data_IF_598724307801
#
_entry.id   IF_598724307801
#
_cell.length_a   1.000
_cell.length_b   1.000
_cell.length_c   1.000
_cell.angle_alpha   90.00
_cell.angle_beta   90.00
_cell.angle_gamma   90.00
#
_symmetry.space_group_name_H-M   'P 1'
#
loop_
_entity.id
_entity.type
_entity.pdbx_description
1 polymer ?
#
# COMPACT_ATOMS: atom_id res chain seq x y z
N UNK A 1 -11.87 -7.92 -41.84
CA UNK A 1 -11.69 -6.78 -41.90
C UNK A 1 -11.79 -5.98 -40.46
N UNK A 2 -11.59 -5.22 -39.95
CA UNK A 2 -11.71 -4.91 -38.23
C UNK A 2 -13.74 -4.27 -38.48
N UNK A 3 -14.10 -4.94 -37.67
CA UNK A 3 -15.42 -4.55 -37.53
C UNK A 3 -15.56 -3.25 -37.04
N UNK A 4 -14.95 -2.79 -36.18
CA UNK A 4 -15.00 -1.42 -35.25
C UNK A 4 -13.38 -1.33 -34.94
N UNK A 5 -13.25 0.54 -35.37
CA UNK A 5 -12.23 1.20 -34.76
C UNK A 5 -12.49 2.23 -34.13
N UNK A 6 -11.77 2.49 -32.64
CA UNK A 6 -11.60 4.47 -32.25
C UNK A 6 -12.72 3.59 -30.92
N UNK A 7 -13.26 2.64 -30.67
CA UNK A 7 -13.58 2.48 -29.31
C UNK A 7 -12.76 2.73 -28.10
N UNK A 8 -13.75 3.94 -27.08
CA UNK A 8 -13.11 4.15 -26.05
C UNK A 8 -13.86 3.64 -24.73
N UNK A 9 -14.19 3.25 -23.36
CA UNK A 9 -14.59 3.30 -22.93
C UNK A 9 -15.24 1.74 -22.37
N UNK A 10 -16.44 1.65 -21.70
CA UNK A 10 -16.97 0.53 -20.73
C UNK A 10 -17.56 -0.41 -22.15
N UNK A 11 -17.61 -1.70 -22.52
CA UNK A 11 -18.24 -2.21 -23.51
C UNK A 11 -19.67 -3.18 -22.70
N UNK A 12 -19.88 -3.65 -23.18
CA UNK A 12 -20.93 -4.76 -22.60
C UNK A 12 -21.33 -5.66 -24.09
N UNK A 13 -21.70 -7.24 -23.93
CA UNK A 13 -22.21 -7.45 -24.73
C UNK A 13 -23.52 -7.28 -25.04
N UNK A 14 -24.10 -7.29 -25.89
CA UNK A 14 -25.56 -7.38 -26.33
C UNK A 14 -25.48 -7.74 -27.41
N UNK A 15 -27.18 -8.78 -27.56
CA UNK A 15 -27.52 -9.61 -28.91
C UNK A 15 -29.05 -8.94 -28.93
N UNK A 16 -29.40 -8.17 -30.22
CA UNK A 16 -30.62 -7.85 -30.40
C UNK A 16 -30.57 -8.20 -31.26
N UNK A 17 -32.44 -9.39 -31.21
CA UNK A 17 -33.28 -9.40 -32.22
C UNK A 17 -34.02 -8.99 -33.10
N UNK A 18 -34.10 -9.35 -34.22
CA UNK A 18 -35.51 -8.47 -35.29
C UNK A 18 -36.39 -9.59 -35.73
N UNK A 19 -37.62 -9.62 -34.76
CA UNK A 19 -38.57 -10.44 -35.70
C UNK A 19 -39.00 -11.02 -34.86
N UNK A 20 -40.29 -12.24 -34.91
CA UNK A 20 -40.67 -13.83 -34.14
C UNK A 20 -40.08 -14.54 -34.20
N UNK A 21 -39.34 -14.73 -34.45
CA UNK A 21 -38.49 -16.20 -34.61
C UNK A 21 -37.84 -16.44 -33.22
N UNK A 22 -37.80 -17.98 -32.91
CA UNK A 22 -37.19 -18.33 -31.87
C UNK A 22 -35.62 -18.56 -32.37
N UNK A 23 -34.63 -18.14 -31.77
CA UNK A 23 -33.02 -18.52 -31.82
C UNK A 23 -32.33 -18.50 -30.62
N UNK A 24 -31.05 -20.04 -30.40
CA UNK A 24 -30.44 -19.85 -29.94
C UNK A 24 -29.06 -19.30 -30.17
N UNK A 25 -28.45 -18.43 -29.21
CA UNK A 25 -27.23 -17.89 -29.53
C UNK A 25 -26.64 -18.46 -28.61
N UNK A 26 -25.21 -18.76 -28.61
CA UNK A 26 -24.26 -19.37 -27.87
C UNK A 26 -22.66 -18.33 -27.89
N UNK A 27 -22.75 -17.82 -26.67
CA UNK A 27 -21.35 -17.25 -26.50
C UNK A 27 -20.44 -18.14 -26.02
N UNK A 28 -18.98 -18.23 -26.87
CA UNK A 28 -18.20 -18.63 -26.45
C UNK A 28 -17.12 -17.31 -26.08
N UNK A 29 -16.22 -17.23 -24.93
CA UNK A 29 -15.08 -16.60 -24.33
C UNK A 29 -13.69 -17.43 -24.52
N UNK A 30 -13.93 -18.47 -25.09
CA UNK A 30 -12.65 -19.13 -24.75
C UNK A 30 -12.91 -20.03 -23.68
N UNK A 31 -14.17 -20.75 -23.34
CA UNK A 31 -14.64 -21.75 -22.21
C UNK A 31 -14.72 -22.95 -23.10
N UNK A 32 -14.48 -22.94 -24.58
CA UNK A 32 -14.41 -23.90 -25.36
C UNK A 32 -13.62 -24.26 -26.36
N UNK A 33 -13.26 -25.08 -27.17
CA UNK A 33 -12.17 -24.32 -28.44
C UNK A 33 -13.08 -23.99 -29.47
N UNK A 34 -12.80 -22.91 -30.39
CA UNK A 34 -13.05 -22.17 -31.05
C UNK A 34 -13.51 -23.08 -32.11
N UNK A 35 -14.57 -22.88 -32.97
CA UNK A 35 -14.67 -23.31 -34.25
C UNK A 35 -13.91 -23.35 -35.46
N UNK A 36 -13.08 -21.98 -35.54
CA UNK A 36 -12.50 -21.27 -36.28
C UNK A 36 -11.29 -20.44 -35.47
N UNK A 37 -10.03 -20.74 -36.46
CA UNK A 37 -8.57 -20.02 -36.23
C UNK A 37 -9.17 -18.40 -35.79
N UNK A 38 -8.88 -17.86 -34.80
CA UNK A 38 -8.93 -16.54 -34.18
C UNK A 38 -7.79 -15.71 -35.15
N UNK A 39 -8.46 -14.50 -35.96
CA UNK A 39 -7.63 -13.65 -36.87
C UNK A 39 -6.51 -13.17 -35.96
N UNK A 40 -5.17 -13.29 -36.80
CA UNK A 40 -3.74 -12.89 -36.08
C UNK A 40 -3.92 -11.20 -34.92
N UNK A 41 -3.46 -11.71 -33.81
CA UNK A 41 -4.03 -10.27 -32.68
C UNK A 41 -5.20 -10.67 -31.78
N UNK A 42 -5.96 -11.21 -32.29
CA UNK A 42 -7.24 -11.89 -31.37
C UNK A 42 -6.97 -13.09 -30.88
N UNK A 43 -7.81 -12.96 -29.07
CA UNK A 43 -7.36 -13.86 -28.44
C UNK A 43 -8.74 -13.96 -27.51
N UNK A 44 -9.12 -15.60 -27.08
CA UNK A 44 -10.04 -15.46 -26.07
C UNK A 44 -10.25 -14.57 -25.00
N UNK A 45 -11.23 -14.21 -24.70
CA UNK A 45 -11.93 -13.32 -23.38
C UNK A 45 -11.43 -14.11 -22.22
N UNK A 46 -10.68 -14.79 -21.89
CA UNK A 46 -10.68 -15.34 -20.56
C UNK A 46 -9.10 -15.14 -19.85
N UNK A 47 -9.16 -15.29 -18.34
CA UNK A 47 -8.35 -14.51 -17.57
C UNK A 47 -6.76 -15.02 -18.11
N UNK A 48 -6.58 -16.04 -18.69
CA UNK A 48 -5.58 -17.29 -19.50
C UNK A 48 -4.48 -15.75 -20.63
N UNK A 49 -5.58 -14.88 -21.27
CA UNK A 49 -5.37 -14.25 -22.14
C UNK A 49 -4.96 -12.61 -21.56
N UNK A 50 -4.91 -12.14 -20.08
CA UNK A 50 -4.73 -11.41 -19.30
C UNK A 50 -3.41 -10.79 -19.19
N UNK A 51 -2.95 -9.75 -19.04
CA UNK A 51 -1.86 -9.25 -18.61
C UNK A 51 -1.41 -10.06 -17.22
N UNK A 52 -0.06 -11.07 -16.77
CA UNK A 52 0.06 -11.43 -16.23
C UNK A 52 0.29 -10.39 -15.39
N UNK A 53 -0.53 -10.55 -13.78
CA UNK A 53 -0.38 -9.45 -12.95
C UNK A 53 1.02 -9.65 -11.99
N UNK A 54 1.45 -8.35 -11.66
CA UNK A 54 3.18 -8.40 -11.22
C UNK A 54 2.41 -8.73 -9.84
N UNK A 55 1.43 -8.81 -9.41
CA UNK A 55 1.51 -9.04 -7.52
C UNK A 55 0.23 -10.44 -7.65
N UNK A 56 0.99 -11.33 -7.27
CA UNK A 56 -0.71 -12.71 -7.21
C UNK A 56 -0.30 -13.64 -7.92
N UNK A 57 0.62 -13.34 -9.20
CA UNK A 57 0.92 -14.60 -10.54
C UNK A 57 1.31 -16.01 -10.08
N UNK A 58 2.32 -15.75 -8.87
CA UNK A 58 3.42 -17.02 -8.47
C UNK A 58 3.18 -16.87 -6.87
N UNK A 59 3.11 -18.07 -6.13
CA UNK A 59 3.40 -18.14 -4.63
C UNK A 59 4.57 -16.90 -4.53
N UNK A 60 5.80 -16.69 -5.12
CA UNK A 60 6.34 -15.61 -4.67
C UNK A 60 6.09 -13.91 -4.53
N UNK A 61 4.85 -14.09 -5.46
CA UNK A 61 4.68 -12.66 -5.62
C UNK A 61 3.10 -12.98 -5.23
N UNK A 62 2.09 -13.67 -4.49
CA UNK A 62 1.53 -13.31 -3.67
C UNK A 62 1.25 -12.33 -3.10
N UNK A 63 0.05 -11.23 -2.99
CA UNK A 63 -0.71 -9.80 -2.55
C UNK A 63 0.21 -9.68 -1.05
N UNK A 64 0.03 -10.82 -0.32
CA UNK A 64 0.83 -10.82 1.29
C UNK A 64 1.65 -11.53 1.53
N UNK A 65 2.65 -11.11 0.74
CA UNK A 65 4.03 -10.98 0.76
C UNK A 65 4.61 -9.76 0.41
N UNK A 66 3.24 -8.63 0.14
CA UNK A 66 3.54 -7.11 0.06
C UNK A 66 2.75 -5.91 1.26
N UNK A 67 1.74 -6.96 1.52
CA UNK A 67 1.42 -6.67 2.47
C UNK A 67 -0.13 -7.37 3.11
N UNK A 68 0.22 -7.53 4.83
CA UNK A 68 -0.18 -8.21 5.48
C UNK A 68 -1.31 -7.68 6.92
N UNK A 69 -2.07 -8.32 7.45
CA UNK A 69 -2.85 -7.99 8.46
C UNK A 69 -2.56 -8.99 9.71
N UNK A 70 -2.21 -8.31 10.37
CA UNK A 70 -2.37 -9.60 12.01
C UNK A 70 -2.97 -8.54 12.75
N UNK A 71 -3.84 -9.77 13.75
CA UNK A 71 -4.73 -9.59 14.76
C UNK A 71 -3.71 -10.33 15.64
N UNK A 72 -3.94 -9.55 17.36
CA UNK A 72 -2.90 -10.24 18.03
C UNK A 72 -3.37 -9.83 19.40
N UNK A 73 -3.05 -10.96 19.81
CA UNK A 73 -3.60 -10.09 21.72
C UNK A 73 -2.17 -9.98 22.43
N UNK A 74 -2.41 -8.99 22.51
CA UNK A 74 -0.86 -8.56 24.02
C UNK A 74 -0.50 -9.87 24.84
N UNK A 75 0.06 -10.00 25.02
CA UNK A 75 0.81 -10.69 25.97
C UNK A 75 1.54 -9.70 27.11
N UNK A 76 1.10 -8.17 27.39
CA UNK A 76 1.63 -7.16 27.97
C UNK A 76 3.44 -7.09 28.24
N UNK A 77 3.85 -6.86 29.59
CA UNK A 77 5.33 -6.39 29.63
C UNK A 77 5.95 -7.64 29.08
N UNK A 78 5.32 -9.15 28.77
CA UNK A 78 6.38 -9.61 28.63
C UNK A 78 6.69 -10.16 27.37
N UNK A 79 5.95 -9.15 26.04
CA UNK A 79 6.12 -9.26 25.16
C UNK A 79 5.61 -10.92 23.98
N UNK A 80 5.72 -10.94 22.86
CA UNK A 80 5.15 -11.60 22.13
C UNK A 80 5.90 -12.12 20.89
N UNK A 81 5.84 -13.38 19.90
CA UNK A 81 6.54 -12.93 18.33
C UNK A 81 5.29 -13.61 17.67
N UNK A 82 4.70 -12.60 16.71
CA UNK A 82 4.15 -13.11 16.27
C UNK A 82 4.09 -12.73 14.21
N UNK A 83 3.47 -14.21 13.71
CA UNK A 83 3.75 -14.52 12.36
C UNK A 83 3.27 -13.35 11.73
N UNK A 84 3.93 -13.29 10.53
CA UNK A 84 3.51 -11.86 8.99
C UNK A 84 3.88 -13.24 7.79
N UNK A 85 2.82 -12.82 6.90
CA UNK A 85 3.93 -13.04 5.62
C UNK A 85 4.67 -12.18 5.00
N UNK A 86 4.58 -11.38 5.28
CA UNK A 86 5.53 -10.34 4.89
C UNK A 86 7.41 -10.49 5.56
N UNK A 87 8.14 -10.29 4.64
CA UNK A 87 9.18 -10.14 5.11
C UNK A 87 9.59 -8.91 5.51
N UNK A 88 9.99 -8.57 6.68
CA UNK A 88 10.07 -7.15 7.22
C UNK A 88 11.29 -7.33 8.06
N UNK A 89 12.55 -8.27 7.43
CA UNK A 89 13.73 -7.91 7.95
C UNK A 89 14.54 -7.24 6.43
N UNK A 90 13.54 -7.63 5.20
CA UNK A 90 13.75 -6.67 4.09
C UNK A 90 13.54 -5.38 4.24
N UNK A 91 13.04 -4.93 5.15
CA UNK A 91 12.58 -3.19 5.24
C UNK A 91 11.19 -3.74 4.94
N UNK A 92 10.48 -2.53 6.36
CA UNK A 92 8.45 -2.65 5.86
C UNK A 92 8.14 -1.17 6.82
N UNK A 93 7.10 -0.82 6.90
CA UNK A 93 6.42 -0.20 7.62
C UNK A 93 4.91 -1.17 8.44
N UNK A 94 4.85 -0.93 9.41
CA UNK A 94 4.04 -1.26 10.55
C UNK A 94 3.00 -0.42 11.42
N UNK A 95 2.19 -0.23 11.01
CA UNK A 95 1.31 0.33 11.10
C UNK A 95 -0.28 0.11 13.04
N UNK A 96 0.74 0.41 13.82
CA UNK A 96 -0.25 -0.66 14.81
C UNK A 96 -1.46 0.44 16.00
N UNK A 97 -2.62 -0.33 15.49
CA UNK A 97 -3.81 -0.11 16.89
C UNK A 97 -4.27 -1.16 17.83
N UNK A 98 -4.24 -0.36 19.34
CA UNK A 98 -4.99 -1.55 19.88
C UNK A 98 -6.55 -1.39 19.70
N UNK A 99 -7.53 -2.06 19.64
CA UNK A 99 -9.02 -2.61 19.10
C UNK A 99 -9.72 -2.29 20.29
N UNK A 100 -9.30 -3.01 21.33
CA UNK A 100 -10.16 -3.32 22.84
C UNK A 100 -9.84 -2.09 23.46
N UNK A 101 -8.97 -1.02 23.26
CA UNK A 101 -8.56 0.61 23.88
C UNK A 101 -8.54 1.66 23.24
N UNK A 102 -8.98 2.62 23.88
CA UNK A 102 -8.78 3.79 23.46
C UNK A 102 -7.23 4.05 23.26
N UNK A 103 -6.77 4.19 22.18
CA UNK A 103 -4.81 3.65 21.96
C UNK A 103 -4.46 4.71 20.82
N UNK A 104 -3.61 5.57 20.75
CA UNK A 104 -3.12 6.14 19.57
C UNK A 104 -2.79 5.27 18.51
N UNK A 105 -2.92 5.36 16.84
CA UNK A 105 -2.17 5.15 15.66
C UNK A 105 -1.00 4.98 15.58
N UNK A 106 -0.01 3.96 16.04
CA UNK A 106 1.40 3.93 15.57
C UNK A 106 2.17 4.20 14.52
N UNK A 107 2.74 4.84 13.69
CA UNK A 107 3.82 4.05 12.63
C UNK A 107 5.11 3.77 12.97
N UNK A 108 5.70 2.54 12.81
CA UNK A 108 7.29 2.49 12.66
C UNK A 108 7.30 2.19 11.46
N UNK A 109 8.51 2.19 10.88
CA UNK A 109 9.42 1.08 9.84
C UNK A 109 10.61 1.13 10.09
N UNK A 110 11.30 0.25 9.24
CA UNK A 110 12.80 -0.16 9.04
C UNK A 110 13.77 1.08 8.55
N UNK A 111 13.62 2.42 8.12
CA UNK A 111 14.40 3.55 7.75
C UNK A 111 14.79 4.14 8.89
N UNK A 112 13.52 4.64 9.97
CA UNK A 112 13.31 5.52 10.82
C UNK A 112 14.21 4.26 11.67
N UNK A 113 14.27 3.27 11.89
CA UNK A 113 14.15 2.00 12.97
C UNK A 113 13.52 1.89 13.73
N UNK A 114 13.00 0.79 14.20
CA UNK A 114 11.78 -0.03 14.75
C UNK A 114 11.61 0.59 15.72
N UNK A 115 12.11 0.89 17.02
CA UNK A 115 12.35 1.92 18.43
C UNK A 115 11.25 3.39 17.73
N UNK A 116 11.54 4.18 16.74
CA UNK A 116 10.84 5.12 16.44
C UNK A 116 9.26 5.11 16.16
N UNK A 117 8.39 5.90 16.71
CA UNK A 117 7.02 5.83 16.99
C UNK A 117 6.75 7.40 16.11
N UNK A 118 5.49 7.79 15.16
CA UNK A 118 4.79 8.64 15.07
C UNK A 118 3.47 8.30 15.48
N UNK A 119 2.49 8.87 15.57
CA UNK A 119 1.38 9.17 15.83
C UNK A 119 0.23 9.19 14.83
N UNK A 120 -0.16 8.85 13.61
CA UNK A 120 -0.90 9.47 12.99
C UNK A 120 -2.35 10.37 13.10
N UNK A 121 -2.70 10.04 14.45
CA UNK A 121 -4.09 10.45 14.98
C UNK A 121 -3.96 12.10 16.16
N UNK A 122 -2.74 12.14 16.39
CA UNK A 122 -2.14 13.35 16.39
C UNK A 122 -1.09 14.38 15.90
N UNK A 123 -0.75 15.12 16.36
CA UNK A 123 0.54 16.28 15.75
C UNK A 123 2.05 16.10 16.30
N UNK A 124 1.90 15.31 16.78
CA UNK A 124 3.17 15.05 18.25
C UNK A 124 4.40 14.46 17.09
N UNK A 125 5.41 15.23 17.57
CA UNK A 125 6.87 14.98 17.19
C UNK A 125 7.05 12.96 17.39
N UNK A 126 8.17 12.69 16.49
CA UNK A 126 8.74 11.28 16.42
C UNK A 126 9.27 10.74 18.16
N UNK A 127 8.54 10.06 18.75
CA UNK A 127 8.54 9.17 19.81
C UNK A 127 9.72 8.37 19.84
N UNK A 128 10.42 7.64 20.88
CA UNK A 128 11.58 6.47 20.97
C UNK A 128 10.82 5.41 22.27
N UNK A 129 10.49 4.41 21.87
CA UNK A 129 10.14 2.86 22.55
C UNK A 129 10.91 2.20 21.87
N UNK A 130 12.40 1.90 22.96
CA UNK A 130 13.11 0.88 22.22
C UNK A 130 12.63 -0.45 22.60
N UNK A 131 11.75 -0.42 23.55
CA UNK A 131 11.33 -2.06 24.35
C UNK A 131 9.95 -1.98 23.37
N UNK A 132 9.15 -1.58 22.50
CA UNK A 132 7.89 -1.78 21.95
C UNK A 132 7.82 -2.83 21.00
N UNK A 133 8.62 -2.69 19.92
CA UNK A 133 8.86 -3.74 18.95
C UNK A 133 10.47 -4.12 19.04
N UNK A 134 10.91 -4.94 18.85
CA UNK A 134 12.03 -5.70 19.29
C UNK A 134 13.14 -5.98 17.83
N UNK A 135 12.11 -6.93 17.19
CA UNK A 135 12.33 -7.67 15.69
C UNK A 135 11.43 -7.33 14.58
N UNK A 136 11.96 -6.92 13.68
CA UNK A 136 11.06 -7.10 12.23
C UNK A 136 11.65 -8.40 11.53
N UNK A 137 11.52 -9.85 12.16
CA UNK A 137 12.13 -11.13 11.06
C UNK A 137 11.44 -11.19 9.83
N UNK A 138 12.20 -12.22 9.05
CA UNK A 138 11.28 -12.92 7.98
C UNK A 138 10.08 -13.36 7.52
N UNK A 139 9.35 -13.99 9.05
CA UNK A 139 8.39 -14.31 8.87
C UNK A 139 7.36 -13.72 9.95
N UNK A 140 7.86 -13.01 11.18
CA UNK A 140 7.38 -12.70 12.30
C UNK A 140 7.56 -11.02 12.27
N UNK A 141 7.57 -10.69 13.19
CA UNK A 141 7.45 -9.55 14.39
C UNK A 141 7.59 -9.67 15.67
N UNK A 142 8.94 -9.30 16.71
CA UNK A 142 8.74 -9.37 17.99
C UNK A 142 8.39 -7.94 18.74
N UNK A 143 7.41 -8.08 19.59
CA UNK A 143 6.79 -7.03 20.42
C UNK A 143 7.95 -7.45 22.05
N UNK A 144 8.31 -6.44 22.48
CA UNK A 144 8.85 -6.44 24.07
C UNK A 144 8.29 -5.71 25.45
N UNK A 145 8.88 -5.45 26.47
CA UNK A 145 8.13 -4.95 27.42
C UNK A 145 7.27 -3.76 27.27
N UNK A 146 7.01 -2.74 26.15
CA UNK A 146 5.95 -1.74 26.04
C UNK A 146 4.97 -1.74 25.23
N UNK A 147 4.42 -3.59 25.28
CA UNK A 147 3.56 -3.54 24.36
C UNK A 147 2.09 -3.02 24.94
N UNK A 148 0.85 -3.35 24.42
CA UNK A 148 0.09 -2.83 24.87
C UNK A 148 -0.51 -3.96 26.66
N UNK A 149 -1.34 -3.13 27.46
CA UNK A 149 -1.21 -4.40 28.66
C UNK A 149 -2.16 -5.76 27.91
N UNK A 150 -1.88 -6.96 28.92
CA UNK A 150 -2.39 -8.29 28.55
C UNK A 150 -3.85 -8.30 28.21
N UNK A 151 -3.78 -9.11 27.51
CA UNK A 151 -5.53 -9.04 26.91
C UNK A 151 -5.88 -8.26 26.05
N UNK A 152 -4.88 -7.06 25.74
CA UNK A 152 -5.21 -5.63 24.83
C UNK A 152 -5.20 -6.77 22.84
N UNK A 153 -6.48 -6.55 22.77
CA UNK A 153 -6.50 -7.04 21.08
C UNK A 153 -5.48 -6.34 20.19
N UNK A 154 -5.42 -6.56 19.44
CA UNK A 154 -4.22 -5.23 18.41
C UNK A 154 -4.40 -5.61 17.00
N UNK A 155 -4.45 -4.79 16.27
CA UNK A 155 -4.51 -4.68 14.80
C UNK A 155 -3.15 -4.10 14.20
N UNK A 156 -2.27 -5.28 13.40
CA UNK A 156 -1.06 -4.78 12.77
C UNK A 156 -0.90 -4.32 11.13
N UNK A 157 -1.14 -3.62 10.79
CA UNK A 157 -0.94 -3.15 9.18
C UNK A 157 0.68 -3.29 8.88
N UNK A 158 1.14 -3.99 7.74
CA UNK A 158 2.41 -4.25 7.22
C UNK A 158 2.53 -4.45 6.03
N UNK A 159 3.40 -3.04 5.22
CA UNK A 159 3.62 -3.08 4.04
C UNK A 159 5.45 -3.13 3.79
N UNK A 160 5.42 -4.00 2.90
CA UNK A 160 6.93 -4.51 2.91
C UNK A 160 7.39 -3.12 2.05
N UNK A 161 8.88 -2.91 1.96
CA UNK A 161 9.70 -1.95 1.39
C UNK A 161 10.41 -2.82 1.15
N UNK A 162 11.83 -1.82 0.99
CA UNK A 162 13.10 -2.85 0.07
C UNK A 162 14.07 -2.46 0.59
N UNK A 163 14.88 -3.11 1.54
CA UNK A 163 16.11 -2.90 2.97
C UNK A 163 15.79 -1.83 3.69
N UNK A 164 17.22 -1.83 4.97
CA UNK A 164 16.78 -0.47 5.59
C UNK A 164 16.90 0.68 5.09
N UNK A 165 16.95 1.09 3.56
CA UNK A 165 16.67 2.55 3.00
C UNK A 165 18.33 2.48 2.66
N UNK A 166 18.43 3.56 1.73
CA UNK A 166 19.14 3.72 0.88
C UNK A 166 19.57 5.67 0.07
N UNK A 167 21.00 5.82 0.30
CA UNK A 167 20.81 6.97 -0.35
C UNK A 167 20.07 7.23 -1.83
N UNK A 168 19.93 8.32 -1.03
CA UNK A 168 18.52 8.79 -3.07
C UNK A 168 19.06 9.99 -3.02
N UNK A 169 19.77 10.39 -4.74
CA UNK A 169 19.99 12.17 -4.96
C UNK A 169 19.20 12.22 -6.18
N UNK A 170 18.10 11.34 -6.27
CA UNK A 170 17.24 12.01 -7.52
C UNK A 170 16.20 13.45 -6.60
N UNK A 171 16.66 14.37 -6.77
CA UNK A 171 15.64 15.88 -6.44
C UNK A 171 16.54 16.70 -5.88
N UNK A 172 15.98 17.71 -5.69
CA UNK A 172 17.07 18.88 -5.04
C UNK A 172 17.51 18.29 -3.47
N UNK A 173 16.83 17.78 -2.60
CA UNK A 173 17.00 17.14 -1.22
C UNK A 173 17.33 15.95 -1.42
N UNK A 174 18.61 15.67 -0.98
CA UNK A 174 19.29 14.31 -0.89
C UNK A 174 18.27 13.33 0.24
N UNK A 175 17.83 12.11 -0.04
CA UNK A 175 17.04 11.32 0.80
C UNK A 175 17.14 9.86 1.37
N UNK A 176 16.97 9.72 2.11
CA UNK A 176 17.27 7.68 2.31
C UNK A 176 15.88 7.28 2.05
N UNK A 177 15.66 6.22 1.02
CA UNK A 177 14.56 5.43 0.64
C UNK A 177 15.34 4.12 0.88
N UNK A 178 13.66 3.22 1.00
CA UNK A 178 13.26 2.28 1.14
C UNK A 178 12.29 1.93 0.41
N UNK A 179 12.40 1.68 -1.10
CA UNK A 179 11.14 1.76 -2.10
C UNK A 179 11.15 -0.01 -2.77
N UNK A 180 9.78 -0.23 -2.65
CA UNK A 180 9.41 -1.85 -3.15
C UNK A 180 8.74 -1.38 -4.56
N UNK A 181 9.09 -1.72 -6.01
CA UNK A 181 9.12 -1.31 -7.24
C UNK A 181 7.64 -2.22 -7.67
N UNK A 182 7.65 -3.60 -6.60
CA UNK A 182 6.55 -4.45 -7.27
C UNK A 182 5.81 -4.35 -6.03
N UNK A 183 5.75 -4.11 -5.03
CA UNK A 183 4.56 -3.62 -3.97
C UNK A 183 3.80 -2.09 -4.63
N UNK A 184 4.53 -1.30 -4.81
CA UNK A 184 4.44 0.15 -5.56
C UNK A 184 4.44 1.44 -4.09
N UNK A 185 5.24 0.60 -2.59
CA UNK A 185 5.31 1.43 -2.02
C UNK A 185 6.90 1.56 -1.83
N UNK A 186 7.26 2.81 -0.70
CA UNK A 186 8.33 3.43 -0.65
C UNK A 186 8.17 4.07 0.90
N UNK A 187 8.91 4.11 1.78
CA UNK A 187 9.41 4.66 2.87
C UNK A 187 10.79 5.45 2.49
N UNK A 188 10.51 6.83 2.78
CA UNK A 188 11.41 8.21 2.60
C UNK A 188 11.94 9.16 3.47
N UNK A 189 12.84 9.52 3.96
CA UNK A 189 13.40 10.30 4.96
C UNK A 189 14.07 11.11 4.47
N UNK A 190 14.84 12.55 4.86
CA UNK A 190 14.39 13.68 4.55
C UNK A 190 15.14 14.55 5.41
N UNK A 191 15.86 15.75 5.46
CA UNK A 191 15.59 16.87 5.78
C UNK A 191 15.57 17.94 4.90
N UNK A 192 14.15 18.79 5.76
CA UNK A 192 13.81 19.78 4.68
C UNK A 192 14.95 21.00 4.82
N UNK A 193 14.92 21.52 3.22
CA UNK A 193 16.13 22.65 3.19
C UNK A 193 15.34 24.21 3.33
N UNK A 194 14.07 24.42 3.90
CA UNK A 194 13.17 25.26 3.71
C UNK A 194 13.05 26.12 2.43
N UNK A 195 13.77 25.23 1.08
CA UNK A 195 13.76 25.88 -0.31
C UNK A 195 12.16 25.70 -0.73
N UNK A 196 11.26 26.54 -1.26
CA UNK A 196 10.32 26.46 -2.25
C UNK A 196 10.67 25.68 -3.34
N UNK A 197 9.84 24.86 -3.40
CA UNK A 197 10.19 23.91 -4.66
C UNK A 197 10.88 22.96 -4.70
N UNK A 198 11.46 22.68 -3.52
CA UNK A 198 12.40 21.53 -2.68
C UNK A 198 11.90 20.32 -3.59
N UNK A 199 12.72 19.27 -4.35
CA UNK A 199 12.04 17.76 -4.76
C UNK A 199 13.18 16.80 -3.78
N UNK A 200 12.22 15.93 -3.84
CA UNK A 200 12.54 14.51 -2.64
C UNK A 200 12.09 13.26 -3.66
N UNK A 201 13.24 12.90 -4.02
CA UNK A 201 12.99 11.55 -4.71
C UNK A 201 12.46 10.58 -3.75
N UNK A 202 11.71 9.61 -4.49
CA UNK A 202 10.60 8.49 -3.90
C UNK A 202 10.93 6.81 -4.36
N UNK A 203 12.17 6.65 -5.15
CA UNK A 203 12.49 5.35 -5.43
C UNK A 203 11.53 4.73 -6.61
N UNK A 204 10.15 4.66 -7.12
CA UNK A 204 9.43 4.16 -7.12
C UNK A 204 8.96 3.69 -8.65
N UNK A 205 9.74 4.86 -9.65
CA UNK A 205 9.92 4.76 -10.93
C UNK A 205 8.88 4.80 -11.64
N UNK A 206 7.79 6.07 -10.89
CA UNK A 206 6.25 6.00 -11.15
C UNK A 206 5.55 6.84 -10.35
N UNK A 207 4.57 7.62 -11.19
CA UNK A 207 4.22 8.87 -10.11
C UNK A 207 3.53 8.50 -8.91
N UNK A 208 3.91 8.20 -7.83
CA UNK A 208 2.79 7.84 -6.98
C UNK A 208 1.24 8.80 -6.72
N UNK A 209 0.46 7.65 -6.27
CA UNK A 209 -1.15 8.22 -6.79
C UNK A 209 -1.38 8.80 -5.26
N UNK A 210 -0.40 8.22 -3.93
CA UNK A 210 -0.83 8.59 -2.34
C UNK A 210 0.83 9.02 -2.07
N UNK A 211 0.76 9.74 -1.00
CA UNK A 211 2.00 9.95 0.08
C UNK A 211 1.40 10.47 1.24
N UNK A 212 1.93 10.52 2.19
CA UNK A 212 1.79 11.20 3.32
C UNK A 212 2.96 11.44 4.06
N UNK A 213 3.06 12.69 4.52
CA UNK A 213 3.94 13.45 4.92
C UNK A 213 3.68 13.84 6.10
N UNK A 214 5.05 14.03 6.83
CA UNK A 214 5.18 14.24 8.48
C UNK A 214 6.43 14.67 9.08
N UNK A 215 6.18 15.70 9.67
CA UNK A 215 7.65 16.12 10.35
C UNK A 215 8.16 15.30 11.53
N UNK A 216 9.19 14.84 11.81
CA UNK A 216 9.51 13.92 12.91
C UNK A 216 10.01 14.93 13.60
N UNK A 217 10.29 15.86 13.79
CA UNK A 217 10.94 16.79 14.77
C UNK A 217 10.00 17.92 15.56
N UNK A 218 9.57 17.80 15.04
CA UNK A 218 8.31 19.45 15.17
C UNK A 218 6.66 19.11 15.02
N UNK A 219 5.88 18.97 16.28
CA UNK A 219 4.40 18.84 16.27
C UNK A 219 3.84 19.69 15.46
N UNK A 220 3.99 19.25 14.17
CA UNK A 220 3.15 19.35 12.88
C UNK A 220 1.35 18.35 12.58
N UNK A 221 0.69 18.39 11.66
CA UNK A 221 -0.38 17.82 10.97
C UNK A 221 0.98 16.70 10.46
N UNK A 222 -0.82 16.00 9.34
CA UNK A 222 -0.18 14.51 8.43
C UNK A 222 -0.85 15.36 7.01
N UNK A 223 0.02 15.98 6.04
CA UNK A 223 -0.46 16.31 4.95
C UNK A 223 -0.71 14.92 4.11
N UNK A 224 -1.62 15.03 3.59
CA UNK A 224 -1.45 13.61 2.72
C UNK A 224 -2.50 14.39 1.24
N UNK A 225 -1.40 13.64 0.11
CA UNK A 225 -1.78 14.06 -1.13
C UNK A 225 -2.84 12.64 -1.73
N UNK A 226 -3.83 12.66 -2.34
CA UNK A 226 -3.73 11.60 -3.43
C UNK A 226 -4.40 12.69 -4.62
N UNK A 227 -4.42 11.60 -5.45
CA UNK A 227 -4.53 11.88 -6.91
C UNK A 227 -5.78 12.44 -7.36
N UNK A 228 -6.98 11.61 -6.68
CA UNK A 228 -8.36 11.87 -6.84
C UNK A 228 -9.00 12.77 -5.23
N UNK A 229 -8.32 13.41 -4.80
CA UNK A 229 -8.78 14.08 -3.51
C UNK A 229 -10.00 15.42 -4.10
N UNK A 230 -9.60 15.42 -5.26
CA UNK A 230 -10.22 17.08 -5.98
C UNK A 230 -9.61 17.27 -7.50
N UNK A 231 -10.58 18.39 -8.28
CA UNK A 231 -9.93 18.78 -9.66
C UNK A 231 -8.94 18.53 -9.35
N UNK A 232 -8.03 19.53 -8.72
CA UNK A 232 -6.70 20.19 -8.84
C UNK A 232 -5.55 19.45 -7.73
N UNK A 233 -5.53 18.19 -7.36
CA UNK A 233 -5.03 17.47 -6.60
C UNK A 233 -3.51 18.11 -5.98
N UNK A 234 -2.91 18.34 -6.62
CA UNK A 234 -1.65 19.59 -6.77
C UNK A 234 -1.48 20.75 -5.85
N UNK A 235 -3.21 21.02 -5.46
CA UNK A 235 -3.03 22.62 -5.16
C UNK A 235 -3.72 22.39 -3.70
N UNK A 236 -4.17 21.32 -3.11
CA UNK A 236 -4.77 20.92 -1.43
C UNK A 236 -4.40 19.19 -0.99
N UNK A 237 -4.19 19.23 0.15
CA UNK A 237 -4.06 18.12 0.83
C UNK A 237 -5.35 17.80 1.46
N UNK A 238 -5.10 16.69 1.99
CA UNK A 238 -6.53 16.16 3.09
C UNK A 238 -5.23 16.22 4.64
N UNK A 239 -5.75 15.78 5.26
CA UNK A 239 -5.29 15.91 6.62
C UNK A 239 -5.49 14.44 7.50
N UNK A 240 -4.55 13.92 7.80
CA UNK A 240 -5.34 11.91 8.70
C UNK A 240 -5.44 12.69 10.19
N UNK A 241 -5.36 13.69 11.15
CA UNK A 241 -5.19 13.91 12.28
C UNK A 241 -6.14 14.46 12.33
N UNK A 242 -7.23 14.93 11.35
CA UNK A 242 -8.13 15.95 11.55
C UNK A 242 -9.66 15.06 11.68
N UNK A 243 -10.49 15.12 12.59
CA UNK A 243 -11.65 14.74 12.08
C UNK A 243 -12.85 15.72 11.35
N UNK A 244 -13.27 15.39 10.67
CA UNK A 244 -14.27 15.91 9.88
C UNK A 244 -15.37 16.08 11.06
N UNK A 245 -15.82 17.82 11.45
CA UNK A 245 -16.61 17.75 12.11
C UNK A 245 -17.65 17.97 10.74
N UNK A 246 -18.82 17.55 10.55
CA UNK A 246 -19.34 18.04 9.58
C UNK A 246 -20.39 18.98 10.02
N UNK A 247 -20.27 20.39 9.13
CA UNK A 247 -21.04 21.68 9.03
C UNK A 247 -22.43 21.29 8.53
#
# INVERSE_FOLDING_TARGET
GTAFSGLSGTYFFCQARFGSDSHTTQWNFGQRPFAYTAPSGFKALCTQNLPTPTIGATSATRANKYFDVVLRTSNGNVGGTYSTTVNMSNGALLWDKGRSINSSHYLLDSVRGISKTLSSDTTGAEANYPNWFTNFGSSSFTTGSDDYTAGTTVVDWIWAANGSGSTNNAGSIQSTVSASTLSGFSIVTYTGNATAGATVGHGLGVTPSMFIIKSRSLATGWPVYHVNSNASPATGYLSLQVSFHSF
#
